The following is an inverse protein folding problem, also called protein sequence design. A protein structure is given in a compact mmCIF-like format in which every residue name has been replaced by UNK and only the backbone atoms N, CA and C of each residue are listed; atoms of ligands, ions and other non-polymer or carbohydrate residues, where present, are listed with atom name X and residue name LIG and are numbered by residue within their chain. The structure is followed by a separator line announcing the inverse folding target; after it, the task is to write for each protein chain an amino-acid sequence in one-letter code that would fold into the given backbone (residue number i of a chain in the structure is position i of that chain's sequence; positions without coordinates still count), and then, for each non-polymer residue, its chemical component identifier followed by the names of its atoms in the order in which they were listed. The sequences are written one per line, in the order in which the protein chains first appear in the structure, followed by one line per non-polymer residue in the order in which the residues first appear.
data_IF_754185152850
#
_entry.id   IF_754185152850
#
_cell.length_a   1.000
_cell.length_b   1.000
_cell.length_c   1.000
_cell.angle_alpha   90.00
_cell.angle_beta   90.00
_cell.angle_gamma   90.00
#
_symmetry.space_group_name_H-M   'P 1'
#
loop_
_entity.id
_entity.type
_entity.pdbx_description
1 polymer ?
#
# COMPACT_ATOMS: atom_id res chain seq x y z
N UNK A 1 17.22 -15.91 3.36
CA UNK A 1 17.01 -17.59 2.60
C UNK A 1 15.75 -17.48 1.99
N UNK A 2 15.71 -17.90 0.78
CA UNK A 2 14.29 -18.03 -0.07
C UNK A 2 14.51 -19.72 0.24
N UNK A 3 13.09 -20.14 -0.25
CA UNK A 3 12.62 -21.31 -0.05
C UNK A 3 11.28 -21.33 -1.11
N UNK A 4 11.88 -22.47 -2.32
CA UNK A 4 10.37 -22.79 -2.86
C UNK A 4 10.09 -23.95 -1.66
N UNK A 5 8.29 -23.74 -1.29
CA UNK A 5 7.46 -24.56 -0.45
C UNK A 5 7.48 -25.84 -1.48
N UNK A 6 7.31 -25.66 -2.55
CA UNK A 6 6.88 -27.03 -3.63
C UNK A 6 8.55 -28.18 -3.66
N UNK A 7 9.77 -27.83 -3.25
CA UNK A 7 10.65 -28.48 -3.25
C UNK A 7 10.72 -28.95 -1.69
N UNK A 8 10.27 -28.17 -0.54
CA UNK A 8 9.58 -29.23 0.70
C UNK A 8 9.07 -30.21 0.47
N UNK A 9 8.93 -31.38 1.21
CA UNK A 9 8.27 -32.85 1.65
C UNK A 9 7.53 -31.90 2.64
N UNK A 10 6.26 -33.02 2.02
CA UNK A 10 4.86 -32.93 2.60
C UNK A 10 5.06 -32.83 4.47
N UNK A 11 5.88 -32.96 4.91
CA UNK A 11 6.33 -33.52 6.50
C UNK A 11 7.10 -32.38 7.02
N UNK A 12 8.27 -31.57 5.88
CA UNK A 12 8.59 -30.95 6.59
C UNK A 12 7.83 -29.22 7.19
N UNK A 13 8.42 -28.85 8.64
CA UNK A 13 7.58 -28.28 9.47
C UNK A 13 9.16 -26.59 9.60
N UNK A 14 8.27 -25.35 9.07
CA UNK A 14 9.22 -24.36 9.38
C UNK A 14 8.38 -23.76 10.45
N UNK A 15 9.23 -23.40 11.69
CA UNK A 15 9.62 -22.99 12.94
C UNK A 15 9.90 -21.51 12.72
N UNK A 16 9.43 -20.57 13.45
CA UNK A 16 9.49 -19.18 13.16
C UNK A 16 8.86 -18.31 14.76
N UNK A 17 9.37 -17.53 15.23
CA UNK A 17 8.89 -16.47 16.65
C UNK A 17 8.08 -16.06 15.60
N UNK A 18 8.09 -15.35 14.72
CA UNK A 18 6.78 -14.39 14.09
C UNK A 18 6.55 -14.79 12.47
N UNK A 19 5.49 -14.90 11.95
CA UNK A 19 4.63 -15.24 10.71
C UNK A 19 4.11 -14.43 10.34
N UNK A 20 5.00 -13.17 8.89
CA UNK A 20 4.44 -13.16 8.08
C UNK A 20 3.39 -13.16 6.83
N UNK A 21 2.42 -13.02 6.97
CA UNK A 21 1.72 -13.74 5.24
C UNK A 21 1.51 -12.59 4.94
N UNK A 22 1.75 -12.88 3.25
CA UNK A 22 2.05 -11.99 2.18
C UNK A 22 3.63 -10.92 2.05
N UNK A 23 3.73 -11.21 0.69
CA UNK A 23 4.76 -10.76 0.37
C UNK A 23 4.76 -9.15 -0.43
N UNK A 24 3.25 -8.84 -0.24
CA UNK A 24 3.08 -6.87 -0.74
C UNK A 24 4.17 -6.40 -0.06
N UNK A 25 4.06 -4.91 -0.03
CA UNK A 25 4.75 -3.65 0.70
C UNK A 25 4.66 -4.08 2.05
N UNK A 26 3.60 -4.09 2.48
CA UNK A 26 3.18 -3.96 3.79
C UNK A 26 4.00 -5.07 4.43
N UNK A 27 3.92 -6.67 4.06
CA UNK A 27 4.35 -7.11 4.57
C UNK A 27 6.31 -7.41 4.51
N UNK A 28 6.44 -6.67 3.54
CA UNK A 28 7.68 -6.79 3.40
C UNK A 28 8.24 -5.60 4.55
N UNK A 29 8.18 -4.67 4.43
CA UNK A 29 7.93 -3.51 5.65
C UNK A 29 8.22 -3.81 6.82
N UNK A 30 6.89 -4.84 7.29
CA UNK A 30 6.77 -5.76 8.63
C UNK A 30 8.05 -6.57 8.33
N UNK A 31 8.73 -7.11 8.24
CA UNK A 31 9.34 -8.24 7.99
C UNK A 31 11.04 -7.48 8.32
N UNK A 32 10.75 -6.29 7.18
CA UNK A 32 12.01 -5.68 7.63
C UNK A 32 12.43 -4.95 9.37
N UNK A 33 11.13 -5.09 10.01
CA UNK A 33 11.33 -4.53 10.91
C UNK A 33 12.30 -5.65 12.03
N UNK A 34 11.85 -7.21 11.59
CA UNK A 34 12.69 -7.37 12.10
C UNK A 34 13.50 -8.21 12.00
N UNK A 35 14.00 -7.56 10.80
CA UNK A 35 15.88 -7.96 9.94
C UNK A 35 16.74 -7.96 11.47
N UNK A 36 17.72 -8.58 11.80
CA UNK A 36 18.78 -8.30 12.78
C UNK A 36 18.42 -8.15 14.22
N UNK A 37 16.92 -9.10 14.26
CA UNK A 37 16.24 -8.74 15.90
C UNK A 37 16.61 -10.39 16.32
N UNK A 38 16.15 -10.42 17.48
CA UNK A 38 16.66 -11.66 18.08
C UNK A 38 15.49 -12.67 17.66
N UNK A 39 14.15 -12.39 17.04
CA UNK A 39 13.18 -13.35 16.44
C UNK A 39 13.73 -13.51 14.54
N UNK A 40 13.17 -15.46 15.43
CA UNK A 40 13.52 -15.48 14.00
C UNK A 40 12.55 -15.53 12.69
N UNK A 41 12.15 -14.52 11.96
CA UNK A 41 10.70 -14.31 11.20
C UNK A 41 10.67 -14.91 9.48
N UNK A 42 9.60 -15.71 9.28
CA UNK A 42 9.17 -15.86 7.90
C UNK A 42 8.72 -15.17 7.64
N UNK A 43 8.32 -14.83 6.17
CA UNK A 43 7.52 -14.19 5.38
C UNK A 43 7.35 -15.39 4.45
N UNK A 44 5.61 -15.31 4.60
CA UNK A 44 5.06 -16.84 3.17
C UNK A 44 4.65 -15.56 2.22
N UNK A 45 4.68 -15.81 1.10
CA UNK A 45 4.32 -15.43 -0.18
C UNK A 45 3.45 -16.54 -0.93
N UNK A 46 2.46 -16.13 -1.31
CA UNK A 46 1.29 -17.21 -2.53
C UNK A 46 2.18 -17.07 -3.67
N UNK A 47 2.50 -16.27 -4.04
CA UNK A 47 3.26 -16.25 -5.54
C UNK A 47 4.36 -16.66 -5.56
N UNK A 48 5.32 -16.89 -6.58
CA UNK A 48 6.60 -16.80 -7.04
C UNK A 48 7.45 -15.62 -7.02
N UNK A 49 8.93 -15.57 -7.22
CA UNK A 49 9.34 -14.10 -7.63
C UNK A 49 9.18 -13.60 -8.62
N UNK A 50 8.72 -14.07 -9.50
CA UNK A 50 8.20 -13.60 -10.99
C UNK A 50 6.68 -13.66 -11.23
N UNK A 51 5.99 -12.88 -11.79
CA UNK A 51 4.76 -13.17 -12.57
C UNK A 51 4.82 -14.71 -12.98
N UNK A 52 3.11 -15.23 -12.38
CA UNK A 52 2.78 -16.70 -13.27
C UNK A 52 1.41 -16.48 -13.25
N UNK A 53 1.32 -16.48 -14.70
CA UNK A 53 -0.17 -16.67 -14.76
C UNK A 53 -1.14 -18.03 -14.27
N UNK A 54 -1.13 -18.75 -14.32
CA UNK A 54 -1.68 -19.49 -13.26
C UNK A 54 -1.57 -19.35 -11.94
N UNK A 55 -0.75 -19.18 -10.85
CA UNK A 55 -0.87 -18.39 -9.90
C UNK A 55 -1.98 -17.01 -9.97
N UNK A 56 -1.93 -16.22 -10.76
CA UNK A 56 -2.61 -15.02 -11.14
C UNK A 56 -3.99 -15.04 -10.88
N UNK A 57 -4.23 -16.41 -11.72
CA UNK A 57 -5.89 -17.09 -11.61
C UNK A 57 -6.49 -17.09 -10.46
N UNK A 58 -5.88 -17.59 -9.31
CA UNK A 58 -6.04 -17.81 -7.89
C UNK A 58 -7.12 -16.72 -7.15
N UNK A 59 -6.71 -15.65 -8.20
CA UNK A 59 -6.69 -14.17 -7.95
C UNK A 59 -8.73 -13.75 -8.75
N UNK A 60 -8.72 -14.66 -9.38
CA UNK A 60 -10.20 -15.06 -9.69
C UNK A 60 -11.47 -14.97 -8.68
N UNK A 61 -12.46 -14.17 -9.23
CA UNK A 61 -13.63 -14.26 -8.24
C UNK A 61 -14.78 -13.35 -8.90
N UNK A 62 -15.48 -12.90 -8.38
CA UNK A 62 -17.09 -12.35 -8.46
C UNK A 62 -17.15 -10.97 -7.54
N UNK A 63 -17.20 -10.39 -8.18
CA UNK A 63 -17.54 -8.67 -7.88
C UNK A 63 -18.96 -8.99 -7.31
N UNK A 64 -19.30 -8.58 -5.92
CA UNK A 64 -20.44 -8.65 -5.35
C UNK A 64 -21.33 -7.08 -5.54
N UNK A 65 -21.00 -6.27 -5.27
CA UNK A 65 -21.44 -4.76 -5.96
C UNK A 65 -20.62 -4.04 -6.64
N UNK A 66 -21.25 -3.28 -7.64
CA UNK A 66 -20.44 -2.29 -8.61
C UNK A 66 -19.92 -1.29 -7.87
N UNK A 67 -18.66 -1.07 -7.47
CA UNK A 67 -18.99 0.79 -7.76
C UNK A 67 -17.67 0.90 -8.11
N UNK A 68 -17.56 2.71 -8.09
CA UNK A 68 -16.17 3.37 -8.88
C UNK A 68 -16.12 2.62 -10.35
N UNK A 69 -17.22 2.87 -11.15
CA UNK A 69 -17.47 2.15 -12.40
C UNK A 69 -17.20 0.86 -12.81
N UNK A 70 -16.32 -0.19 -12.27
CA UNK A 70 -16.54 -1.45 -12.16
C UNK A 70 -18.11 -1.62 -12.42
N UNK A 71 -18.27 -2.85 -13.66
CA UNK A 71 -19.37 -3.88 -13.64
C UNK A 71 -19.18 -4.32 -13.03
N UNK A 72 -20.59 -5.01 -12.49
CA UNK A 72 -20.97 -6.40 -11.42
C UNK A 72 -20.40 -7.68 -12.60
N UNK A 73 -20.07 -8.22 -12.25
CA UNK A 73 -19.42 -9.63 -13.33
C UNK A 73 -18.13 -8.77 -14.18
N UNK A 74 -17.50 -7.63 -14.45
CA UNK A 74 -16.28 -7.87 -15.11
C UNK A 74 -15.48 -8.97 -14.23
N UNK A 75 -15.49 -10.20 -15.52
CA UNK A 75 -14.31 -11.10 -14.47
C UNK A 75 -12.86 -11.18 -14.98
N UNK A 76 -12.04 -9.78 -14.87
CA UNK A 76 -10.76 -9.39 -14.81
C UNK A 76 -10.24 -8.49 -14.38
N UNK A 77 -11.18 -8.22 -13.15
CA UNK A 77 -10.59 -6.86 -12.52
C UNK A 77 -9.87 -7.39 -11.20
N UNK A 78 -10.34 -8.72 -10.26
CA UNK A 78 -9.62 -8.94 -9.28
C UNK A 78 -8.30 -9.59 -9.53
N UNK A 79 -7.90 -9.99 -10.90
CA UNK A 79 -7.24 -10.90 -11.97
C UNK A 79 -5.86 -9.80 -12.30
N UNK A 80 -6.93 -9.00 -12.82
CA UNK A 80 -5.71 -7.64 -12.94
C UNK A 80 -5.13 -6.70 -12.36
N UNK A 81 -6.03 -6.14 -11.18
CA UNK A 81 -6.14 -4.94 -10.40
C UNK A 81 -4.65 -5.04 -9.11
N UNK A 82 -4.49 -6.70 -8.95
CA UNK A 82 -3.84 -7.29 -7.74
C UNK A 82 -3.03 -8.67 -8.65
N UNK A 83 -2.08 -8.16 -8.14
CA UNK A 83 -0.47 -9.20 -8.42
C UNK A 83 -0.15 -10.38 -7.21
N UNK A 84 -0.23 -11.23 -7.38
CA UNK A 84 0.63 -12.52 -7.10
C UNK A 84 1.80 -13.04 -7.06
N UNK A 85 2.26 -12.29 -6.51
CA UNK A 85 4.00 -12.24 -6.99
C UNK A 85 4.73 -12.04 -5.49
N UNK A 86 6.08 -12.13 -5.49
CA UNK A 86 6.74 -11.23 -4.54
C UNK A 86 7.14 -9.83 -4.43
N UNK A 87 6.63 -8.70 -3.68
CA UNK A 87 6.54 -7.55 -4.26
C UNK A 87 4.45 -7.56 -4.13
N UNK A 88 3.98 -7.84 -4.93
CA UNK A 88 2.55 -8.06 -4.67
C UNK A 88 1.99 -6.38 -6.30
N UNK A 89 1.03 -5.90 -5.81
CA UNK A 89 0.47 -4.75 -6.70
C UNK A 89 1.08 -3.43 -6.65
N UNK A 90 2.40 -3.58 -5.99
CA UNK A 90 3.73 -2.38 -5.87
C UNK A 90 4.58 -2.85 -7.11
N UNK A 91 4.39 -3.93 -8.08
CA UNK A 91 4.97 -4.19 -8.67
C UNK A 91 4.40 -3.20 -9.96
N UNK A 92 3.17 -2.98 -9.84
CA UNK A 92 2.62 -2.72 -11.36
C UNK A 92 1.95 -0.91 -11.00
N UNK A 93 1.72 -0.75 -9.37
CA UNK A 93 1.33 0.56 -9.47
C UNK A 93 1.69 2.17 -10.04
N UNK A 94 0.80 3.00 -9.68
CA UNK A 94 1.54 4.21 -10.86
C UNK A 94 2.59 4.76 -9.74
N UNK A 95 2.75 4.55 -8.55
CA UNK A 95 4.01 4.92 -7.32
C UNK A 95 3.56 6.03 -6.92
N UNK A 96 2.05 6.55 -6.44
CA UNK A 96 1.74 7.64 -6.16
C UNK A 96 1.28 7.74 -4.50
N UNK A 97 1.83 8.18 -3.49
CA UNK A 97 1.95 8.01 -2.14
C UNK A 97 1.45 9.22 -1.19
N UNK A 98 0.40 8.88 -0.75
CA UNK A 98 0.02 10.30 0.19
C UNK A 98 -0.08 9.69 1.26
N UNK A 99 0.28 10.50 2.72
CA UNK A 99 -0.05 10.78 4.16
C UNK A 99 -2.37 10.71 4.15
N UNK A 100 -2.81 9.99 5.21
CA UNK A 100 -3.76 10.54 5.20
C UNK A 100 -4.10 11.68 5.96
N UNK A 101 -5.10 12.29 5.43
CA UNK A 101 -6.12 14.07 6.39
C UNK A 101 -6.19 13.45 7.86
N UNK A 102 -6.46 14.21 8.30
CA UNK A 102 -7.05 14.50 9.36
C UNK A 102 -8.14 13.46 9.75
N UNK A 103 -8.89 14.21 8.70
CA UNK A 103 -10.81 13.26 8.60
C UNK A 103 -10.32 11.94 9.03
N UNK A 104 -9.73 11.38 8.25
CA UNK A 104 -9.36 9.75 8.16
C UNK A 104 -9.11 9.03 9.40
N UNK A 105 -8.97 9.78 10.18
CA UNK A 105 -8.34 9.15 11.97
C UNK A 105 -9.45 9.41 12.58
N UNK A 106 -10.36 10.41 12.02
CA UNK A 106 -11.99 10.91 13.14
C UNK A 106 -13.00 9.49 13.04
N UNK A 107 -13.63 9.79 13.57
CA UNK A 107 -15.25 8.65 13.92
C UNK A 107 -16.50 9.78 13.02
N UNK A 108 -16.66 9.36 11.65
CA UNK A 108 -17.35 9.78 11.14
C UNK A 108 -19.12 8.94 11.18
N UNK A 109 -19.96 9.83 12.09
CA UNK A 109 -21.36 9.37 11.78
C UNK A 109 -22.20 8.54 10.83
N UNK A 110 -21.65 9.07 9.76
CA UNK A 110 -21.98 8.80 8.12
C UNK A 110 -21.31 7.48 7.70
N UNK A 111 -20.25 7.16 8.05
CA UNK A 111 -19.10 5.65 7.74
C UNK A 111 -19.06 4.90 8.93
N UNK A 112 -19.91 4.32 8.70
CA UNK A 112 -19.54 2.53 10.12
C UNK A 112 -18.02 2.14 10.00
N UNK A 113 -17.96 1.94 11.44
CA UNK A 113 -16.72 1.93 11.89
C UNK A 113 -15.47 2.54 11.62
N UNK A 114 -15.88 4.01 10.93
CA UNK A 114 -14.56 4.88 11.10
C UNK A 114 -13.74 5.49 12.04
N UNK A 115 -12.65 5.87 12.14
CA UNK A 115 -12.27 6.37 13.25
C UNK A 115 -10.70 5.33 13.42
N UNK A 116 -10.04 5.84 14.08
CA UNK A 116 -8.66 5.34 14.54
C UNK A 116 -8.41 5.58 15.92
N UNK A 117 -7.73 4.76 16.78
CA UNK A 117 -7.20 5.09 18.04
C UNK A 117 -5.91 5.54 18.43
N UNK A 118 -5.90 6.26 16.99
CA UNK A 118 -4.32 6.90 16.91
C UNK A 118 -4.91 8.38 16.29
N UNK A 119 -3.92 9.37 15.93
CA UNK A 119 -3.52 10.30 14.88
C UNK A 119 -3.00 10.69 14.00
N UNK A 120 -2.59 11.22 13.29
CA UNK A 120 -1.42 11.53 12.53
C UNK A 120 -0.35 12.28 12.61
N UNK A 121 -0.44 12.97 13.84
CA UNK A 121 0.60 13.45 14.05
C UNK A 121 1.58 11.97 15.07
N UNK A 122 1.13 10.81 15.57
CA UNK A 122 1.34 9.84 16.31
C UNK A 122 2.15 8.94 14.61
N UNK A 123 1.85 8.61 13.64
CA UNK A 123 2.10 8.34 12.32
C UNK A 123 3.20 9.22 11.53
N UNK A 124 3.43 10.60 11.26
CA UNK A 124 5.06 11.35 11.08
C UNK A 124 6.25 10.57 11.55
N UNK A 125 6.46 10.06 12.89
CA UNK A 125 7.44 9.04 12.38
C UNK A 125 7.82 7.72 11.59
N UNK A 126 6.70 7.40 10.95
CA UNK A 126 6.73 6.18 10.57
C UNK A 126 6.35 6.64 9.46
N UNK A 127 5.91 7.72 8.62
CA UNK A 127 5.77 8.66 7.25
C UNK A 127 7.11 8.44 6.98
N UNK A 128 7.93 9.55 7.91
CA UNK A 128 9.04 9.68 7.53
C UNK A 128 10.13 8.11 7.39
N UNK A 129 9.49 7.37 7.87
CA UNK A 129 10.91 5.42 7.75
C UNK A 129 10.16 5.09 6.25
N UNK A 130 8.65 5.75 6.07
CA UNK A 130 8.22 4.85 4.55
C UNK A 130 8.60 5.84 3.59
N UNK A 131 8.93 6.63 3.69
CA UNK A 131 9.35 7.80 2.88
C UNK A 131 11.06 7.52 2.47
N UNK A 132 11.94 6.77 3.46
CA UNK A 132 12.96 6.57 3.51
C UNK A 132 13.04 5.12 2.40
N UNK A 133 12.55 4.68 3.20
CA UNK A 133 12.50 2.96 2.14
C UNK A 133 12.16 3.19 1.09
N UNK A 134 10.91 4.06 0.97
CA UNK A 134 10.41 4.38 -0.79
C UNK A 134 10.87 5.17 -1.70
N UNK A 135 12.35 5.66 -1.06
CA UNK A 135 13.13 6.45 -1.49
C UNK A 135 13.02 8.44 -2.27
N UNK A 136 11.82 8.36 -1.51
CA UNK A 136 11.08 9.64 -1.66
C UNK A 136 11.38 10.88 -0.69
N UNK A 137 11.60 12.12 -1.08
CA UNK A 137 11.73 13.15 -0.20
C UNK A 137 10.74 13.41 1.28
N UNK A 138 11.39 13.44 2.51
CA UNK A 138 10.74 13.49 3.77
C UNK A 138 9.29 14.32 3.14
N UNK A 139 8.47 13.77 3.89
CA UNK A 139 6.92 14.49 3.76
C UNK A 139 6.90 15.92 4.11
N UNK A 140 6.57 16.88 3.52
CA UNK A 140 6.28 17.88 4.96
C UNK A 140 5.10 18.08 4.74
N UNK A 141 4.34 18.22 6.10
CA UNK A 141 2.59 18.42 6.03
C UNK A 141 2.35 19.70 6.44
N UNK A 142 3.25 20.80 7.36
CA UNK A 142 3.14 21.76 7.34
C UNK A 142 3.23 23.02 6.18
N UNK A 143 3.95 22.35 4.89
CA UNK A 143 4.08 23.39 3.75
C UNK A 143 3.71 22.60 2.66
N UNK A 144 2.24 23.04 1.91
CA UNK A 144 2.02 23.11 0.54
C UNK A 144 3.20 23.89 -0.26
N UNK A 145 4.00 23.39 -1.30
CA UNK A 145 5.18 24.31 -1.74
C UNK A 145 4.45 25.51 -2.30
N UNK A 146 4.46 26.83 -2.33
CA UNK A 146 4.23 27.78 -3.02
C UNK A 146 4.42 27.52 -4.55
N UNK A 147 3.03 26.82 -4.97
CA UNK A 147 2.83 26.74 -6.49
C UNK A 147 2.31 27.92 -7.13
N UNK A 148 3.00 29.01 -7.57
CA UNK A 148 2.47 29.66 -8.56
C UNK A 148 1.91 29.23 -9.55
N UNK A 149 1.39 27.79 -9.73
CA UNK A 149 1.06 27.68 -11.50
C UNK A 149 -0.73 26.97 -10.77
N UNK A 150 -1.39 26.77 -9.60
CA UNK A 150 -2.29 26.93 -9.36
C UNK A 150 -3.38 28.22 -9.19
N UNK A 151 -2.74 29.19 -10.12
CA UNK A 151 -3.68 30.53 -9.71
C UNK A 151 -4.58 30.85 -10.34
N UNK A 152 -5.35 29.82 -11.33
CA UNK A 152 -7.03 29.51 -12.33
C UNK A 152 -7.21 28.91 -11.54
N UNK A 153 -7.59 28.17 -10.43
CA UNK A 153 -8.78 27.33 -10.02
C UNK A 153 -9.54 28.37 -8.69
N UNK A 154 -9.77 29.34 -9.15
CA UNK A 154 -10.68 30.35 -8.30
C UNK A 154 -11.53 29.69 -8.29
N UNK A 155 -11.94 28.67 -6.95
CA UNK A 155 -12.91 27.90 -6.21
C UNK A 155 -13.70 29.19 -5.43
N UNK A 156 -14.80 29.07 -5.28
CA UNK A 156 -15.83 29.98 -4.47
C UNK A 156 -16.23 29.40 -3.30
N UNK A 157 -15.51 28.05 -3.11
CA UNK A 157 -15.46 27.04 -2.09
C UNK A 157 -14.24 26.83 -1.48
N UNK A 158 -13.49 27.81 -1.04
CA UNK A 158 -12.25 27.31 -0.75
C UNK A 158 -11.82 26.41 0.83
N UNK A 159 -12.88 26.01 1.43
CA UNK A 159 -12.86 25.47 2.63
C UNK A 159 -13.02 23.99 2.21
N UNK A 160 -13.54 23.76 1.10
CA UNK A 160 -13.87 22.13 0.93
C UNK A 160 -12.89 21.31 -0.44
N UNK A 161 -12.36 22.06 -0.39
CA UNK A 161 -11.12 21.27 -1.63
C UNK A 161 -9.66 21.96 -0.80
N UNK A 162 -8.81 20.72 -0.24
CA UNK A 162 -8.05 20.33 0.13
C UNK A 162 -6.82 19.70 -1.28
N UNK A 163 -5.66 20.55 -1.54
CA UNK A 163 -4.84 20.04 -2.38
C UNK A 163 -3.77 18.90 -1.32
N UNK A 164 -3.87 17.71 -2.27
CA UNK A 164 -2.68 17.09 -1.94
C UNK A 164 -1.58 17.01 -2.71
N UNK A 165 -0.26 16.70 -2.20
CA UNK A 165 0.95 16.45 -3.61
C UNK A 165 1.55 15.56 -2.81
N UNK A 166 1.15 14.23 -4.31
CA UNK A 166 1.40 13.00 -4.42
C UNK A 166 2.73 12.88 -4.72
N UNK A 167 3.56 11.68 -4.55
CA UNK A 167 5.11 11.91 -5.12
C UNK A 167 5.37 10.17 -5.88
N UNK A 168 5.80 10.19 -6.91
CA UNK A 168 6.30 8.98 -7.64
C UNK A 168 7.09 8.18 -6.92
N UNK A 169 7.03 7.58 -6.34
CA UNK A 169 8.00 6.34 -5.38
C UNK A 169 8.77 5.55 -6.34
N UNK A 170 8.53 5.34 -8.03
CA UNK A 170 9.55 4.66 -8.77
C UNK A 170 10.79 6.02 -9.56
N UNK A 171 10.36 7.53 -9.21
CA UNK A 171 11.02 8.55 -9.54
C UNK A 171 11.79 9.28 -9.05
N UNK A 172 10.86 9.39 -7.45
CA UNK A 172 10.93 10.53 -6.39
C UNK A 172 10.41 11.97 -7.04
N UNK A 173 9.75 11.80 -8.32
CA UNK A 173 9.15 13.39 -8.56
C UNK A 173 7.65 13.64 -8.19
N UNK A 174 7.66 15.22 -7.78
CA UNK A 174 6.17 15.31 -7.37
C UNK A 174 5.53 15.25 -8.41
N UNK A 175 4.41 14.67 -7.84
CA UNK A 175 2.93 14.69 -9.20
C UNK A 175 2.18 15.45 -8.89
N UNK A 176 1.29 16.21 -9.85
CA UNK A 176 0.60 17.42 -9.47
C UNK A 176 -0.60 16.97 -10.42
N UNK A 177 -1.58 17.13 -9.18
CA UNK A 177 -2.96 16.84 -9.78
C UNK A 177 -3.61 18.14 -9.40
#
# INVERSE_FOLDING_TARGET
MIIDLRELNELDTVQSDICVIGGGASGIAIANEFNNSKFNTVLLESGSLKYDSKIQELYDGELTHSGFGFKKNSSNVLTNDRLRYFGGTTGHWGGMVAPFDDIDFKQRAWVPNSGWPFNRNDLIPYYNRASKLLGIPKYNFDSLPNYNSFRNFKNSRKETINTKIFFDASTGEKLRF
#
